data_IF_705458712317
#
_entry.id   IF_705458712317
#
_cell.length_a   1.000
_cell.length_b   1.000
_cell.length_c   1.000
_cell.angle_alpha   90.00
_cell.angle_beta   90.00
_cell.angle_gamma   90.00
#
_symmetry.space_group_name_H-M   'P 1'
#
loop_
_entity.id
_entity.type
_entity.pdbx_description
1 polymer ?
#
# COMPACT_ATOMS: atom_id res chain seq x y z
N UNK A 1 16.24 -29.02 19.30
CA UNK A 1 16.11 -29.16 18.32
C UNK A 1 17.20 -28.77 17.29
N UNK A 2 18.06 -28.87 16.59
CA UNK A 2 19.77 -29.41 16.70
C UNK A 2 19.99 -28.32 15.29
N UNK A 3 21.42 -27.38 15.67
CA UNK A 3 22.24 -26.74 14.70
C UNK A 3 22.09 -27.59 12.91
N UNK A 4 21.68 -28.71 13.23
CA UNK A 4 21.61 -29.80 12.08
C UNK A 4 20.81 -28.94 11.24
N UNK A 5 19.44 -28.77 11.77
CA UNK A 5 18.48 -27.97 10.69
C UNK A 5 18.61 -26.70 10.17
N UNK A 6 18.95 -25.88 11.21
CA UNK A 6 19.64 -24.71 10.67
C UNK A 6 20.66 -24.70 9.28
N UNK A 7 21.95 -25.88 9.21
CA UNK A 7 22.73 -26.36 8.31
C UNK A 7 21.96 -26.60 6.96
N UNK A 8 20.75 -27.35 7.42
CA UNK A 8 20.42 -28.10 6.14
C UNK A 8 19.68 -27.23 5.43
N UNK A 9 18.83 -26.37 6.14
CA UNK A 9 18.26 -25.27 5.75
C UNK A 9 19.26 -24.05 4.76
N UNK A 10 20.26 -23.48 5.22
CA UNK A 10 21.25 -22.42 4.32
C UNK A 10 21.85 -23.54 3.25
N UNK A 11 21.78 -24.72 3.34
CA UNK A 11 22.34 -25.69 2.34
C UNK A 11 21.24 -25.71 0.76
N UNK A 12 19.95 -25.91 0.91
CA UNK A 12 19.15 -25.74 -0.03
C UNK A 12 18.66 -24.06 -0.40
N UNK A 13 18.81 -23.31 0.94
CA UNK A 13 18.45 -21.60 0.68
C UNK A 13 20.16 -21.45 -0.43
N UNK A 14 21.07 -22.12 -0.03
CA UNK A 14 22.74 -21.98 -0.21
C UNK A 14 22.86 -22.12 -1.75
N UNK A 15 21.39 -23.17 -2.28
CA UNK A 15 21.98 -23.42 -3.88
C UNK A 15 20.65 -21.94 -4.62
N UNK A 16 19.91 -21.41 -4.58
CA UNK A 16 19.11 -19.92 -5.07
C UNK A 16 20.36 -19.32 -4.61
N UNK A 17 20.99 -18.99 -3.14
CA UNK A 17 21.68 -17.95 -3.33
C UNK A 17 23.28 -18.43 -3.87
N UNK A 18 23.31 -19.59 -3.91
CA UNK A 18 24.91 -19.59 -4.82
C UNK A 18 24.80 -19.55 -5.98
N UNK A 19 23.65 -19.58 -6.59
CA UNK A 19 23.87 -18.99 -8.10
C UNK A 19 23.32 -17.76 -8.23
N UNK A 20 23.43 -16.61 -7.07
CA UNK A 20 23.30 -15.30 -7.04
C UNK A 20 24.75 -14.73 -6.99
N UNK A 21 25.43 -15.90 -5.69
CA UNK A 21 27.12 -15.29 -5.40
C UNK A 21 28.06 -15.83 -6.67
N UNK A 22 28.02 -16.91 -7.10
CA UNK A 22 28.53 -17.19 -8.18
C UNK A 22 28.56 -16.07 -9.23
N UNK A 23 27.55 -15.45 -9.68
CA UNK A 23 27.74 -14.60 -10.55
C UNK A 23 28.35 -13.32 -11.01
N UNK A 24 29.01 -13.43 -11.24
CA UNK A 24 30.67 -12.16 -11.77
C UNK A 24 29.69 -10.76 -12.01
N UNK A 25 30.17 -10.00 -10.77
CA UNK A 25 30.73 -8.48 -10.58
C UNK A 25 30.10 -8.12 -9.40
N UNK A 26 29.73 -8.46 -8.77
CA UNK A 26 28.96 -7.94 -6.85
C UNK A 26 29.93 -7.66 -6.00
N UNK A 27 29.83 -6.47 -5.81
CA UNK A 27 30.58 -5.93 -4.43
C UNK A 27 30.33 -6.83 -3.44
N UNK A 28 31.51 -6.60 -2.71
CA UNK A 28 31.25 -7.19 -1.22
C UNK A 28 29.95 -7.17 -0.09
N UNK A 29 29.79 -5.56 -0.55
CA UNK A 29 28.49 -4.98 -0.26
C UNK A 29 26.90 -5.34 -0.18
N UNK A 30 26.87 -6.38 -1.49
CA UNK A 30 25.75 -6.65 -1.67
C UNK A 30 25.90 -8.30 -1.53
N UNK A 31 26.79 -8.96 -1.41
CA UNK A 31 27.13 -10.50 -0.63
C UNK A 31 26.57 -10.28 0.73
N UNK A 32 27.37 -9.65 1.56
CA UNK A 32 27.36 -9.14 3.01
C UNK A 32 25.78 -8.69 3.15
N UNK A 33 24.82 -7.95 2.00
CA UNK A 33 23.55 -8.33 2.31
C UNK A 33 22.57 -9.12 2.08
N UNK A 34 22.96 -9.58 1.37
CA UNK A 34 22.31 -10.89 0.94
C UNK A 34 22.47 -11.98 2.18
N UNK A 35 23.88 -12.66 3.06
CA UNK A 35 24.30 -13.33 3.42
C UNK A 35 22.77 -12.76 5.15
N UNK A 36 22.97 -11.21 5.25
CA UNK A 36 22.12 -10.96 6.06
C UNK A 36 20.71 -11.03 6.42
N UNK A 37 20.42 -11.25 4.89
CA UNK A 37 18.77 -10.81 4.66
C UNK A 37 18.42 -12.43 4.82
N UNK A 38 19.33 -13.82 4.15
CA UNK A 38 19.14 -14.77 4.46
C UNK A 38 19.42 -15.66 6.03
N UNK A 39 20.09 -15.17 6.44
CA UNK A 39 19.94 -15.28 8.08
C UNK A 39 18.48 -15.02 8.90
N UNK A 40 18.44 -13.77 8.55
CA UNK A 40 16.64 -13.13 8.97
C UNK A 40 15.65 -13.95 8.52
N UNK A 41 15.99 -14.39 7.14
CA UNK A 41 14.93 -15.51 6.73
C UNK A 41 14.65 -16.73 7.54
N UNK A 42 15.57 -17.40 7.58
CA UNK A 42 16.03 -18.40 8.38
C UNK A 42 15.52 -18.19 9.94
N UNK A 43 15.45 -16.64 10.66
CA UNK A 43 14.79 -16.81 12.16
C UNK A 43 13.47 -16.71 12.49
N UNK A 44 13.06 -15.69 10.89
CA UNK A 44 11.43 -15.31 10.43
C UNK A 44 10.53 -16.36 10.78
N UNK A 45 9.77 -16.00 11.75
CA UNK A 45 8.34 -16.94 11.99
C UNK A 45 7.56 -16.48 10.85
N UNK A 46 8.09 -15.58 9.98
CA UNK A 46 7.01 -15.29 8.71
C UNK A 46 7.07 -16.29 7.62
N UNK A 47 8.41 -16.82 7.74
CA UNK A 47 9.32 -17.69 6.34
C UNK A 47 8.95 -19.16 6.66
N UNK A 48 8.87 -20.17 5.55
CA UNK A 48 9.10 -21.94 5.55
C UNK A 48 9.44 -22.42 4.37
N UNK A 49 10.92 -23.04 4.31
CA UNK A 49 11.28 -23.55 3.30
C UNK A 49 11.63 -22.23 2.53
N UNK A 50 12.05 -20.78 2.85
CA UNK A 50 12.02 -19.69 2.23
C UNK A 50 11.24 -19.05 1.57
N UNK A 51 9.96 -19.51 1.47
CA UNK A 51 8.77 -18.94 1.25
C UNK A 51 7.94 -18.13 2.05
N UNK A 52 7.10 -17.12 2.40
CA UNK A 52 6.59 -16.61 3.11
C UNK A 52 5.18 -17.46 3.86
N UNK A 53 4.57 -17.87 4.66
CA UNK A 53 3.60 -18.58 5.09
C UNK A 53 2.29 -17.41 4.61
N UNK A 54 1.61 -17.82 3.92
CA UNK A 54 0.19 -17.01 3.19
C UNK A 54 -0.71 -17.48 4.00
N UNK A 55 -1.66 -16.84 4.89
CA UNK A 55 -2.92 -16.42 5.55
C UNK A 55 -4.07 -16.61 4.92
N UNK A 56 -4.13 -16.25 3.42
CA UNK A 56 -4.95 -15.68 2.50
C UNK A 56 -6.58 -16.84 3.03
N UNK A 57 -7.66 -16.04 3.09
CA UNK A 57 -9.19 -16.62 3.36
C UNK A 57 -9.37 -17.50 1.69
N UNK A 58 -10.01 -18.37 2.31
CA UNK A 58 -10.68 -19.18 1.47
C UNK A 58 -12.49 -19.31 0.80
N UNK A 59 -12.65 -18.10 0.91
CA UNK A 59 -14.22 -17.68 0.81
C UNK A 59 -14.94 -18.21 -0.98
N UNK A 60 -16.14 -19.12 -0.95
CA UNK A 60 -16.63 -19.45 -1.60
C UNK A 60 -17.33 -18.44 -2.57
N UNK A 61 -16.83 -18.43 -3.91
CA UNK A 61 -17.03 -17.84 -5.06
C UNK A 61 -18.07 -18.22 -5.68
N UNK A 62 -19.23 -17.12 -5.81
CA UNK A 62 -20.53 -17.48 -6.83
C UNK A 62 -19.91 -17.65 -8.16
N UNK A 63 -18.37 -17.28 -8.78
CA UNK A 63 -18.28 -16.98 -9.78
C UNK A 63 -17.13 -18.09 -10.42
N UNK A 64 -16.67 -18.70 -11.14
CA UNK A 64 -15.56 -19.69 -11.74
C UNK A 64 -14.15 -18.38 -12.08
N UNK A 65 -13.09 -18.96 -11.44
CA UNK A 65 -12.07 -18.05 -11.85
C UNK A 65 -11.48 -17.68 -13.55
N UNK A 66 -12.34 -18.99 -14.37
CA UNK A 66 -12.33 -18.88 -15.51
C UNK A 66 -13.51 -17.70 -15.97
N UNK A 67 -14.27 -17.70 -15.39
CA UNK A 67 -15.70 -16.70 -15.67
C UNK A 67 -15.12 -15.08 -15.46
N UNK A 68 -14.45 -15.37 -14.21
CA UNK A 68 -13.66 -13.88 -13.58
C UNK A 68 -12.63 -13.18 -15.03
N UNK A 69 -11.75 -14.01 -15.23
CA UNK A 69 -10.44 -14.25 -16.31
C UNK A 69 -11.29 -13.89 -17.69
N UNK A 70 -12.43 -14.20 -17.79
CA UNK A 70 -13.05 -13.87 -19.32
C UNK A 70 -13.31 -12.46 -19.53
N UNK A 71 -14.08 -11.97 -18.32
CA UNK A 71 -14.76 -10.66 -18.06
C UNK A 71 -13.53 -9.56 -18.35
N UNK A 72 -12.44 -9.92 -17.05
CA UNK A 72 -11.03 -9.36 -17.00
C UNK A 72 -10.72 -8.78 -18.39
N UNK A 73 -10.19 -10.15 -19.78
CA UNK A 73 -9.39 -9.59 -20.70
C UNK A 73 -10.70 -9.14 -21.85
N UNK A 74 -12.21 -9.62 -21.65
CA UNK A 74 -12.68 -9.25 -22.66
C UNK A 74 -13.93 -8.15 -22.78
N UNK A 75 -14.31 -8.07 -21.38
CA UNK A 75 -15.01 -7.09 -20.62
C UNK A 75 -14.14 -5.65 -19.87
N UNK A 76 -13.16 -5.54 -19.54
CA UNK A 76 -12.48 -4.75 -19.08
C UNK A 76 -13.16 -3.16 -19.49
N UNK A 77 -13.47 -2.94 -20.93
CA UNK A 77 -13.98 -1.57 -20.75
C UNK A 77 -15.14 -1.21 -20.36
N UNK A 78 -15.95 -2.05 -20.09
CA UNK A 78 -17.15 -1.56 -18.84
C UNK A 78 -16.69 -1.59 -17.52
N UNK A 79 -15.52 -1.88 -17.13
CA UNK A 79 -14.82 -1.55 -15.76
C UNK A 79 -14.17 -0.45 -15.95
N UNK A 80 -13.76 0.22 -16.71
CA UNK A 80 -13.10 1.69 -16.75
C UNK A 80 -14.12 2.68 -16.44
N UNK A 81 -13.75 4.06 -16.50
CA UNK A 81 -14.37 5.52 -16.44
C UNK A 81 -14.30 5.24 -17.79
N UNK A 82 -15.37 5.75 -18.16
CA UNK A 82 -15.78 6.20 -19.55
C UNK A 82 -15.19 7.70 -19.74
N UNK A 83 -14.42 8.45 -19.62
CA UNK A 83 -13.37 9.35 -19.62
C UNK A 83 -12.56 9.29 -18.31
N UNK A 84 -11.57 10.29 -18.86
CA UNK A 84 -10.15 10.53 -18.36
C UNK A 84 -10.58 11.45 -16.59
N UNK A 85 -10.51 10.62 -15.28
CA UNK A 85 -10.82 10.90 -14.27
C UNK A 85 -10.13 12.68 -14.12
N UNK A 86 -10.56 13.34 -13.44
CA UNK A 86 -9.84 14.81 -13.09
C UNK A 86 -8.86 14.71 -11.90
N UNK A 87 -7.82 15.40 -11.83
CA UNK A 87 -7.08 15.38 -10.93
C UNK A 87 -6.48 16.78 -10.81
N UNK A 88 -5.97 17.09 -9.50
CA UNK A 88 -5.18 18.34 -8.89
C UNK A 88 -4.04 18.73 -9.41
N UNK A 89 -3.31 19.56 -9.98
CA UNK A 89 -2.19 19.97 -9.85
C UNK A 89 -1.73 20.08 -8.48
N UNK A 90 -0.19 19.05 -8.02
CA UNK A 90 0.33 18.61 -6.61
C UNK A 90 0.91 20.25 -6.42
N UNK A 91 0.88 21.02 -5.50
CA UNK A 91 1.03 21.82 -5.12
C UNK A 91 3.00 21.58 -4.39
N UNK A 92 3.71 22.06 -5.04
CA UNK A 92 5.26 21.84 -5.32
C UNK A 92 6.16 22.97 -4.22
N UNK A 93 5.49 23.96 -4.01
CA UNK A 93 6.03 24.92 -3.87
C UNK A 93 5.48 24.55 -2.18
N UNK A 94 4.11 24.51 -1.58
CA UNK A 94 4.17 23.41 -0.68
C UNK A 94 4.59 22.47 0.02
N UNK A 95 5.09 21.29 -0.96
CA UNK A 95 5.55 19.99 -0.59
C UNK A 95 7.17 20.35 -0.32
N UNK A 96 7.57 21.54 -0.87
CA UNK A 96 9.50 21.61 -0.99
C UNK A 96 9.01 22.64 0.47
N UNK A 97 8.26 22.89 1.59
CA UNK A 97 8.93 23.70 2.69
C UNK A 97 7.97 21.99 3.38
N UNK A 98 9.34 22.23 4.25
CA UNK A 98 9.17 20.92 5.16
C UNK A 98 7.82 21.63 6.30
N UNK A 99 7.02 20.10 6.91
CA UNK A 99 6.22 20.84 7.86
C UNK A 99 6.07 19.86 9.23
N UNK A 100 6.11 20.45 10.14
CA UNK A 100 5.81 19.58 11.76
C UNK A 100 4.74 18.52 11.70
N UNK A 101 3.75 19.45 11.67
CA UNK A 101 2.19 18.91 11.35
C UNK A 101 2.05 18.32 9.79
N UNK A 102 1.35 16.95 10.18
CA UNK A 102 1.74 15.57 9.20
C UNK A 102 0.13 16.18 8.45
N UNK A 103 0.43 16.21 7.06
CA UNK A 103 0.14 16.49 5.82
C UNK A 103 0.23 15.26 4.87
N UNK A 104 -0.69 14.97 3.72
CA UNK A 104 -0.89 13.93 2.97
C UNK A 104 -1.24 15.12 1.62
N UNK A 105 -0.65 14.59 0.36
CA UNK A 105 -0.24 14.63 -0.76
C UNK A 105 -1.22 12.92 -1.67
N UNK A 106 -2.01 12.74 -1.96
CA UNK A 106 -2.36 11.80 -2.64
C UNK A 106 -1.86 11.37 -4.15
N UNK A 107 -1.43 10.68 -4.22
CA UNK A 107 -0.52 10.39 -5.78
C UNK A 107 -1.06 9.58 -6.76
N UNK A 108 -2.21 9.05 -6.34
CA UNK A 108 -3.14 8.14 -6.80
C UNK A 108 -2.51 6.56 -6.66
N UNK A 109 -3.84 5.81 -6.76
CA UNK A 109 -3.78 4.47 -6.31
C UNK A 109 -3.00 3.91 -4.89
N UNK A 110 -2.11 3.68 -4.27
CA UNK A 110 -1.74 3.74 -3.44
C UNK A 110 -0.52 4.67 -3.02
N UNK A 111 -0.09 5.28 -3.49
CA UNK A 111 1.72 6.14 -3.60
C UNK A 111 0.99 7.62 -2.80
N UNK A 112 1.50 7.93 -1.61
CA UNK A 112 1.39 8.90 -0.88
C UNK A 112 2.35 9.88 -0.81
N UNK A 113 2.41 11.08 -0.65
CA UNK A 113 3.47 11.74 -0.03
C UNK A 113 3.16 12.12 1.03
N UNK A 114 4.10 12.03 2.01
CA UNK A 114 3.56 12.38 3.60
C UNK A 114 4.67 13.42 4.42
N UNK A 115 4.25 14.64 4.83
CA UNK A 115 5.31 15.11 5.79
C UNK A 115 5.03 14.98 6.70
N UNK A 116 5.63 14.54 8.14
CA UNK A 116 5.19 14.44 9.39
C UNK A 116 6.78 14.33 10.09
N UNK A 117 6.79 15.48 11.05
CA UNK A 117 7.89 16.04 12.10
C UNK A 117 8.95 16.33 11.25
N UNK A 118 8.99 17.31 10.29
CA UNK A 118 9.90 17.75 9.18
C UNK A 118 10.50 16.68 8.56
N UNK A 119 9.69 14.89 8.17
CA UNK A 119 10.35 13.89 7.70
C UNK A 119 9.47 13.83 6.26
N UNK A 120 10.07 13.53 5.26
CA UNK A 120 9.45 13.49 3.98
C UNK A 120 9.10 12.07 3.80
N UNK A 121 8.18 11.11 3.54
CA UNK A 121 7.87 9.85 3.54
C UNK A 121 7.21 9.81 2.05
N UNK A 122 7.62 9.06 1.31
CA UNK A 122 6.74 8.80 0.06
C UNK A 122 6.60 7.34 0.08
N UNK A 123 5.48 6.89 0.03
CA UNK A 123 4.57 5.11 0.27
C UNK A 123 4.22 4.62 -1.47
N UNK A 124 4.75 3.67 -1.30
CA UNK A 124 4.26 2.98 -2.51
C UNK A 124 4.74 3.70 -3.70
N UNK A 125 5.47 3.82 -4.80
CA UNK A 125 5.34 5.34 -5.24
C UNK A 125 5.24 4.33 -6.73
N UNK A 126 4.06 4.78 -7.41
CA UNK A 126 4.12 4.47 -9.24
C UNK A 126 3.53 5.20 -9.63
N UNK A 127 4.21 5.32 -10.83
CA UNK A 127 3.97 6.72 -11.23
C UNK A 127 3.18 6.28 -12.99
N UNK A 128 3.17 5.05 -13.33
CA UNK A 128 3.25 4.85 -14.70
C UNK A 128 2.72 3.65 -14.60
N UNK A 129 2.61 2.39 -14.48
CA UNK A 129 1.93 0.95 -14.87
C UNK A 129 2.12 -0.23 -13.85
N UNK A 130 1.37 -0.74 -13.25
CA UNK A 130 0.91 -1.68 -12.39
C UNK A 130 0.91 -3.14 -13.31
N UNK A 131 2.33 -3.12 -14.09
CA UNK A 131 2.17 -4.39 -14.38
C UNK A 131 3.61 -5.06 -14.62
N UNK A 132 3.73 -5.75 -15.19
CA UNK A 132 4.67 -6.22 -16.31
C UNK A 132 4.99 -5.22 -17.69
N UNK A 133 6.38 -4.47 -18.49
CA UNK A 133 6.71 -3.88 -19.16
C UNK A 133 5.81 -4.42 -20.49
N UNK A 134 5.66 -5.57 -20.72
CA UNK A 134 5.20 -6.32 -22.04
C UNK A 134 3.29 -6.00 -21.78
N UNK A 135 2.77 -5.45 -20.41
CA UNK A 135 1.48 -5.73 -20.35
C UNK A 135 0.96 -3.88 -20.09
N UNK A 136 1.81 -3.32 -20.27
CA UNK A 136 1.82 -1.35 -19.66
C UNK A 136 0.67 -0.66 -20.37
N UNK A 137 0.34 -1.39 -21.87
CA UNK A 137 -1.32 -1.12 -22.40
C UNK A 137 -2.15 -1.54 -21.75
N UNK A 138 -2.30 -2.91 -21.35
CA UNK A 138 -3.47 -3.06 -20.42
C UNK A 138 -4.01 -2.38 -19.06
N UNK A 139 -2.76 -1.83 -18.23
CA UNK A 139 -3.24 -1.47 -17.15
C UNK A 139 -2.60 -0.02 -17.21
N UNK A 140 -2.86 0.41 -17.96
CA UNK A 140 -2.49 2.21 -17.68
C UNK A 140 -3.54 2.65 -17.11
N UNK A 141 -3.21 3.99 -16.36
CA UNK A 141 -3.78 4.58 -15.14
C UNK A 141 -4.94 5.26 -16.14
N UNK A 142 -6.07 5.37 -15.22
CA UNK A 142 -7.22 6.12 -15.37
C UNK A 142 -6.87 7.49 -15.19
N UNK A 143 -6.87 7.84 -14.06
CA UNK A 143 -6.25 9.21 -13.44
C UNK A 143 -4.66 9.49 -13.71
N UNK A 144 -4.30 10.03 -14.62
CA UNK A 144 -3.12 10.87 -14.94
C UNK A 144 -2.55 10.73 -13.68
N UNK A 145 -1.06 10.62 -13.46
CA UNK A 145 -0.10 11.00 -12.29
C UNK A 145 -0.30 12.37 -12.44
N UNK A 146 -0.60 13.27 -11.11
CA UNK A 146 -0.89 14.72 -10.98
C UNK A 146 0.63 15.21 -11.29
N UNK A 147 1.97 14.51 -11.07
CA UNK A 147 3.10 14.98 -10.91
C UNK A 147 4.50 14.08 -11.32
N UNK A 148 5.01 14.51 -12.13
CA UNK A 148 6.25 13.29 -12.35
C UNK A 148 7.08 13.14 -11.25
N UNK A 149 7.73 12.25 -11.10
CA UNK A 149 8.82 11.94 -9.89
C UNK A 149 9.52 12.72 -9.80
N UNK A 150 10.52 13.07 -10.80
CA UNK A 150 11.12 14.56 -11.18
C UNK A 150 11.23 15.48 -10.40
N UNK A 151 9.56 15.81 -10.43
CA UNK A 151 8.99 17.46 -9.78
C UNK A 151 9.15 17.39 -8.25
N UNK A 152 8.65 15.92 -7.44
CA UNK A 152 8.03 15.88 -5.99
C UNK A 152 10.29 16.77 -5.23
N UNK A 153 9.45 17.21 -4.41
CA UNK A 153 10.90 17.11 -3.45
C UNK A 153 11.72 15.94 -3.01
N UNK A 154 12.45 15.77 -2.98
CA UNK A 154 13.44 14.35 -2.77
C UNK A 154 13.12 13.94 -1.17
N UNK A 155 12.12 12.90 -1.01
CA UNK A 155 11.79 12.35 0.31
C UNK A 155 13.13 11.69 1.41
N UNK A 156 12.86 11.70 2.86
CA UNK A 156 13.89 11.14 3.28
C UNK A 156 13.66 9.72 3.04
N UNK A 157 12.37 8.98 3.03
CA UNK A 157 12.04 7.94 3.57
C UNK A 157 11.78 7.42 2.04
N UNK A 158 11.56 6.64 1.12
CA UNK A 158 10.68 5.78 1.02
C UNK A 158 10.31 4.71 1.38
N UNK A 159 8.78 3.99 1.76
CA UNK A 159 8.40 3.32 2.25
C UNK A 159 7.56 2.43 1.49
N UNK A 160 7.82 0.62 1.12
CA UNK A 160 7.24 -0.09 0.60
C UNK A 160 6.62 -1.06 1.20
N UNK A 161 5.02 -1.41 1.07
CA UNK A 161 4.25 -2.76 1.59
C UNK A 161 4.36 -3.66 1.42
N UNK A 162 4.51 -3.97 -0.31
CA UNK A 162 5.18 -5.41 -0.61
C UNK A 162 5.79 -5.31 -1.98
N UNK A 163 5.77 -6.65 -3.17
CA UNK A 163 6.65 -6.52 -4.21
C UNK A 163 5.39 -6.54 -5.52
N UNK A 164 4.11 -6.30 -5.05
CA UNK A 164 3.54 -6.27 -6.96
C UNK A 164 3.86 -5.08 -7.88
N UNK A 165 3.53 -4.83 -8.66
CA UNK A 165 3.73 -3.61 -9.34
C UNK A 165 3.31 -2.51 -9.30
N UNK A 166 1.97 -2.65 -9.00
CA UNK A 166 1.39 -1.44 -8.93
C UNK A 166 1.59 -1.09 -6.90
N UNK A 167 2.71 -1.56 -6.38
CA UNK A 167 3.46 -0.87 -5.09
C UNK A 167 4.61 -0.40 -5.11
N UNK A 168 5.31 -1.41 -6.09
CA UNK A 168 6.88 -1.93 -6.15
C UNK A 168 6.92 -1.38 -7.58
N UNK A 169 7.57 -0.13 -7.97
CA UNK A 169 7.86 -0.18 -9.70
C UNK A 169 9.35 0.37 -9.89
N UNK A 170 9.76 -0.47 -10.52
CA UNK A 170 11.15 -0.51 -10.93
C UNK A 170 11.78 1.13 -11.62
N UNK A 171 10.95 1.63 -12.17
CA UNK A 171 11.51 2.60 -13.39
C UNK A 171 11.59 4.08 -11.78
N UNK A 172 10.78 3.90 -10.80
CA UNK A 172 10.78 4.96 -9.91
C UNK A 172 11.98 4.31 -8.76
N UNK A 173 12.12 3.56 -8.17
CA UNK A 173 13.21 2.95 -7.36
C UNK A 173 14.73 3.15 -8.08
N UNK A 174 14.47 2.66 -9.32
CA UNK A 174 15.61 3.53 -10.11
C UNK A 174 16.07 4.66 -10.23
N UNK A 175 15.34 5.48 -10.00
CA UNK A 175 15.37 7.28 -10.03
C UNK A 175 15.68 7.66 -8.89
N UNK A 176 15.38 6.70 -7.87
CA UNK A 176 15.80 7.25 -6.65
C UNK A 176 16.92 6.68 -6.08
N UNK A 177 17.70 5.83 -6.94
CA UNK A 177 18.98 5.01 -6.20
C UNK A 177 20.10 5.35 -5.99
N UNK A 178 20.46 6.47 -6.71
CA UNK A 178 21.40 7.41 -6.52
C UNK A 178 20.91 9.02 -5.66
N UNK A 179 19.76 9.15 -5.48
CA UNK A 179 19.63 9.72 -4.16
C UNK A 179 20.05 9.65 -2.79
N UNK A 180 19.41 10.52 -1.88
CA UNK A 180 19.86 10.70 -0.28
C UNK A 180 18.49 10.17 -0.08
N UNK A 181 17.95 9.27 -0.12
CA UNK A 181 17.09 8.46 0.48
C UNK A 181 17.01 6.88 0.85
N UNK A 182 16.51 6.66 2.28
CA UNK A 182 15.99 5.57 2.74
C UNK A 182 15.41 5.15 2.21
N UNK A 183 15.31 3.54 1.62
CA UNK A 183 14.17 2.79 1.55
C UNK A 183 13.99 1.38 2.55
N UNK A 184 12.73 1.76 3.42
CA UNK A 184 12.23 0.75 3.86
C UNK A 184 11.20 0.26 3.69
N UNK A 185 11.74 -1.32 3.73
CA UNK A 185 11.17 -2.55 2.68
C UNK A 185 10.75 -3.93 3.27
N UNK A 186 9.67 -4.33 3.27
CA UNK A 186 9.36 -5.55 4.20
C UNK A 186 10.90 -6.94 3.70
N UNK A 187 11.15 -7.76 4.59
CA UNK A 187 12.09 -8.71 4.50
C UNK A 187 12.07 -9.10 2.62
N UNK A 188 12.89 -9.48 2.15
CA UNK A 188 13.61 -9.88 1.29
C UNK A 188 12.99 -9.25 0.24
N UNK A 189 12.44 -8.11 0.06
CA UNK A 189 11.83 -7.04 -1.06
C UNK A 189 13.55 -6.40 -1.64
N UNK A 190 14.11 -6.31 -0.52
CA UNK A 190 15.61 -5.50 -0.56
C UNK A 190 16.34 -6.12 -1.71
N UNK A 191 16.12 -7.27 -2.59
CA UNK A 191 16.67 -8.13 -3.59
C UNK A 191 16.29 -7.23 -4.62
N UNK A 192 14.79 -6.89 -4.70
CA UNK A 192 14.66 -6.27 -6.18
C UNK A 192 14.78 -4.70 -6.11
N UNK A 193 15.90 -4.03 -5.41
CA UNK A 193 16.16 -2.88 -5.13
C UNK A 193 17.68 -2.68 -5.17
N UNK A 194 18.18 -4.09 -4.91
CA UNK A 194 19.46 -4.00 -5.06
C UNK A 194 19.91 -4.32 -6.53
N UNK A 195 19.06 -5.04 -7.46
CA UNK A 195 18.78 -5.32 -8.70
C UNK A 195 18.85 -4.36 -9.57
N UNK A 196 17.66 -3.34 -8.61
CA UNK A 196 17.63 -1.89 -9.54
C UNK A 196 18.80 -0.89 -9.01
N UNK A 197 19.97 -1.32 -8.44
CA UNK A 197 20.91 -0.50 -8.43
C UNK A 197 20.98 0.29 -7.08
N UNK A 198 20.06 0.33 -6.12
CA UNK A 198 20.45 0.85 -4.84
C UNK A 198 21.12 0.35 -4.12
N UNK A 199 22.06 0.91 -3.26
CA UNK A 199 23.06 0.42 -2.28
C UNK A 199 22.33 -0.15 -1.06
N UNK A 200 22.88 -1.17 -0.82
CA UNK A 200 22.74 -2.28 0.26
C UNK A 200 22.68 -0.92 1.68
N UNK A 201 23.69 -0.16 1.81
CA UNK A 201 23.58 0.83 2.48
C UNK A 201 22.13 1.37 2.99
N UNK A 202 21.74 1.62 1.59
CA UNK A 202 20.61 2.68 2.00
C UNK A 202 18.78 1.65 2.30
N UNK A 203 19.07 0.66 1.77
CA UNK A 203 18.19 -0.46 2.14
C UNK A 203 17.69 -0.93 3.46
N UNK A 204 16.84 -0.72 4.02
CA UNK A 204 16.43 -1.31 5.39
C UNK A 204 14.91 -2.50 5.38
N UNK A 205 15.11 -3.48 5.49
CA UNK A 205 14.66 -4.75 6.01
C UNK A 205 13.62 -4.74 7.02
N UNK A 206 12.61 -5.32 7.16
CA UNK A 206 11.63 -5.44 8.30
C UNK A 206 10.99 -6.71 8.18
N UNK A 207 11.04 -7.23 9.27
CA UNK A 207 10.23 -8.63 9.18
C UNK A 207 9.05 -7.73 10.23
N UNK A 208 7.49 -8.81 10.62
CA UNK A 208 6.81 -8.10 11.24
C UNK A 208 6.78 -7.76 12.68
N UNK A 209 6.79 -6.50 12.73
CA UNK A 209 7.18 -5.92 14.38
C UNK A 209 8.79 -5.26 14.61
N UNK A 210 9.11 -5.29 13.50
CA UNK A 210 10.30 -4.84 13.55
C UNK A 210 10.45 -3.12 13.14
N UNK A 211 10.75 -2.45 13.97
CA UNK A 211 10.47 -0.79 13.95
C UNK A 211 12.20 -0.09 13.58
N UNK A 212 12.12 1.27 13.14
CA UNK A 212 13.26 1.88 12.69
C UNK A 212 12.73 3.38 13.19
N UNK A 213 13.54 4.48 13.75
CA UNK A 213 13.16 5.23 13.81
C UNK A 213 14.19 6.56 12.56
N UNK A 214 13.38 7.30 12.03
CA UNK A 214 14.41 7.91 10.94
C UNK A 214 13.95 9.32 11.73
N UNK A 215 14.72 10.37 11.45
CA UNK A 215 14.68 11.61 12.04
C UNK A 215 13.64 11.56 13.36
N UNK A 216 12.67 11.69 13.65
CA UNK A 216 12.12 12.25 14.79
C UNK A 216 10.56 10.98 14.55
N UNK A 217 10.87 9.98 13.51
CA UNK A 217 9.28 9.46 12.93
C UNK A 217 10.00 8.26 13.04
N UNK A 218 9.27 6.82 13.95
CA UNK A 218 9.39 5.45 14.16
C UNK A 218 8.19 4.83 12.90
N UNK A 219 8.64 3.79 12.18
CA UNK A 219 8.51 3.37 11.39
C UNK A 219 8.35 1.87 11.47
N UNK A 220 7.12 1.67 11.83
CA UNK A 220 7.12 -0.25 12.45
C UNK A 220 6.01 -0.67 11.10
N UNK A 221 6.68 -1.97 10.99
CA UNK A 221 6.23 -2.85 9.59
C UNK A 221 5.51 -3.73 10.41
N UNK A 222 4.26 -3.35 10.25
CA UNK A 222 2.80 -4.12 11.07
C UNK A 222 2.46 -5.50 9.91
N UNK A 223 1.80 -6.23 10.96
CA UNK A 223 1.35 -7.55 9.88
C UNK A 223 0.02 -7.10 8.85
N UNK A 224 0.38 -7.82 7.92
CA UNK A 224 -0.67 -7.81 6.66
C UNK A 224 -0.84 -9.34 6.01
N UNK A 225 -2.09 -9.54 5.36
CA UNK A 225 -2.33 -11.09 4.85
C UNK A 225 -2.57 -10.70 3.56
N UNK A 226 -1.44 -10.85 2.71
CA UNK A 226 -1.49 -10.73 1.70
C UNK A 226 -0.64 -12.11 0.70
N UNK A 227 -0.02 -11.58 -0.95
CA UNK A 227 0.75 -12.45 -1.16
C UNK A 227 1.94 -11.42 -1.49
N UNK A 228 2.54 -12.19 -2.29
CA UNK A 228 3.67 -11.75 -2.99
C UNK A 228 4.55 -12.18 -4.14
N UNK A 229 5.05 -11.66 -5.46
CA UNK A 229 5.76 -12.01 -6.44
C UNK A 229 5.82 -11.38 -7.94
N UNK A 230 6.23 -11.39 -8.52
CA UNK A 230 6.64 -10.37 -9.94
C UNK A 230 6.66 -11.09 -10.92
N UNK A 231 6.71 -12.64 -11.06
CA UNK A 231 7.00 -13.59 -11.93
C UNK A 231 5.44 -15.39 -11.99
N UNK A 232 5.90 -15.85 -12.79
CA UNK A 232 5.35 -17.10 -12.69
C UNK A 232 6.32 -18.45 -11.68
N UNK A 233 7.45 -17.54 -10.81
CA UNK A 233 8.09 -18.65 -10.13
C UNK A 233 9.22 -18.30 -8.55
N UNK A 234 8.25 -17.04 -8.45
CA UNK A 234 8.67 -15.82 -7.62
C UNK A 234 7.90 -16.03 -6.65
N UNK A 235 6.63 -16.43 -6.50
CA UNK A 235 4.82 -16.45 -5.51
C UNK A 235 5.38 -16.72 -4.09
N UNK A 236 5.17 -15.86 -3.42
CA UNK A 236 5.69 -15.76 -1.68
C UNK A 236 7.07 -15.47 -1.65
N UNK A 237 8.17 -15.30 -2.32
CA UNK A 237 9.66 -15.33 -1.91
C UNK A 237 10.08 -14.06 -1.25
N UNK A 238 9.09 -12.90 -1.20
CA UNK A 238 9.39 -11.69 -0.33
C UNK A 238 8.33 -11.50 0.56
N UNK A 239 8.41 -11.01 1.66
CA UNK A 239 7.29 -10.35 2.87
C UNK A 239 6.33 -9.02 2.27
N UNK A 240 5.45 -9.09 3.16
CA UNK A 240 4.56 -8.18 2.90
C UNK A 240 3.92 -7.50 4.36
N UNK A 241 4.25 -5.91 4.08
CA UNK A 241 3.37 -5.55 5.57
C UNK A 241 2.87 -4.25 5.47
N UNK A 242 1.91 -3.88 6.78
CA UNK A 242 1.63 -2.53 6.69
C UNK A 242 2.16 -1.95 7.41
N UNK A 243 2.36 -0.56 7.62
CA UNK A 243 3.19 0.49 8.27
C UNK A 243 2.20 1.36 8.89
N UNK A 244 2.74 1.16 10.32
CA UNK A 244 2.75 2.87 11.27
C UNK A 244 3.62 3.72 11.22
N UNK A 245 3.56 4.98 11.54
CA UNK A 245 4.30 5.63 11.29
C UNK A 245 4.13 6.79 12.55
N UNK A 246 4.84 6.95 13.10
CA UNK A 246 4.56 7.26 14.68
C UNK A 246 5.63 8.66 15.10
N UNK A 247 5.00 10.11 14.82
CA UNK A 247 5.54 11.29 15.22
C UNK A 247 5.57 11.53 16.83
N UNK A 248 5.93 12.54 17.15
CA UNK A 248 5.27 13.51 17.84
C UNK A 248 4.22 14.21 17.72
N UNK A 249 3.91 14.63 16.24
CA UNK A 249 2.66 15.79 15.71
C UNK A 249 1.87 15.09 15.46
N UNK A 250 2.25 13.51 14.80
CA UNK A 250 0.87 12.52 14.83
C UNK A 250 0.92 10.87 14.72
N UNK A 251 -0.11 10.20 14.55
CA UNK A 251 0.16 8.87 13.98
C UNK A 251 -0.78 8.30 12.86
N UNK A 252 0.60 7.79 12.00
CA UNK A 252 -0.23 7.38 10.63
C UNK A 252 -0.60 6.03 10.43
N UNK A 253 -1.52 5.36 9.83
CA UNK A 253 -1.06 3.92 9.70
C UNK A 253 -1.06 3.87 7.92
N UNK A 254 -0.87 2.85 7.22
CA UNK A 254 -0.72 2.38 6.46
C UNK A 254 -0.92 1.18 5.90
N UNK A 255 -2.23 0.39 5.19
CA UNK A 255 -2.42 -0.86 5.41
C UNK A 255 -1.29 -1.61 4.46
N UNK A 256 -1.00 -1.39 3.30
CA UNK A 256 -0.55 -1.99 2.30
C UNK A 256 -1.99 -2.70 1.49
N UNK A 257 -1.97 -3.35 0.57
CA UNK A 257 -2.91 -4.95 0.80
C UNK A 257 -3.13 -5.78 1.73
N UNK A 258 -4.28 -5.89 2.06
CA UNK A 258 -4.28 -6.62 3.00
C UNK A 258 -5.67 -7.20 2.79
N UNK A 259 -6.01 -8.44 3.04
CA UNK A 259 -7.26 -9.46 2.86
C UNK A 259 -7.54 -9.01 4.98
N UNK A 260 -8.79 -8.91 5.21
CA UNK A 260 -9.33 -8.73 6.79
C UNK A 260 -8.82 -9.86 7.75
N UNK A 261 -8.10 -9.67 8.61
CA UNK A 261 -8.22 -11.04 9.59
C UNK A 261 -8.06 -9.90 11.40
N UNK A 262 -7.82 -10.56 12.31
CA UNK A 262 -7.89 -10.05 13.29
C UNK A 262 -6.30 -9.44 14.09
N UNK A 263 -5.34 -9.17 12.74
CA UNK A 263 -4.26 -8.34 12.99
C UNK A 263 -4.59 -7.11 13.37
N UNK A 264 -5.19 -6.48 12.35
CA UNK A 264 -6.22 -5.11 12.55
C UNK A 264 -6.22 -4.75 14.28
N UNK A 265 -6.99 -5.13 14.89
CA UNK A 265 -7.13 -5.06 16.26
C UNK A 265 -5.29 -5.35 17.30
N UNK A 266 -4.93 -6.16 16.93
CA UNK A 266 -3.21 -6.30 17.43
C UNK A 266 -2.86 -5.22 16.79
N UNK A 267 -2.56 -4.82 16.26
CA UNK A 267 -1.92 -3.25 15.61
C UNK A 267 -2.22 -2.19 16.46
N UNK A 268 -4.00 -1.86 16.61
CA UNK A 268 -4.19 -1.31 17.57
C UNK A 268 -4.05 -1.42 18.82
N UNK A 269 -4.08 -2.50 19.33
CA UNK A 269 -3.35 -2.74 20.64
C UNK A 269 -2.10 -2.04 21.11
N UNK A 270 -1.37 -2.28 19.94
CA UNK A 270 0.27 -2.19 20.12
C UNK A 270 1.01 -0.64 19.60
N UNK A 271 0.20 -0.25 18.94
CA UNK A 271 0.46 0.80 17.81
C UNK A 271 -0.19 2.01 17.70
N UNK A 272 -1.58 1.89 18.47
CA UNK A 272 -2.59 2.91 18.24
C UNK A 272 -2.59 3.75 19.66
N UNK A 273 -3.42 4.75 19.50
CA UNK A 273 -4.10 4.61 18.70
C UNK A 273 -3.58 5.78 17.38
N UNK A 274 -4.32 5.40 16.34
CA UNK A 274 -4.18 6.86 15.09
C UNK A 274 -4.82 7.86 14.47
N UNK A 275 -4.03 8.97 14.14
CA UNK A 275 -4.84 10.14 14.06
C UNK A 275 -5.71 9.50 11.94
N UNK A 276 -4.79 9.21 11.52
CA UNK A 276 -5.38 8.71 10.06
C UNK A 276 -4.89 7.28 9.66
N UNK A 277 -5.84 6.61 9.52
CA UNK A 277 -5.53 5.49 8.67
C UNK A 277 -6.13 5.25 7.24
N UNK A 278 -4.78 5.28 5.96
CA UNK A 278 -4.91 4.76 4.86
C UNK A 278 -4.83 3.39 4.72
N UNK A 279 -6.08 3.17 3.80
CA UNK A 279 -6.43 1.47 3.87
C UNK A 279 -7.08 1.42 2.12
N UNK A 280 -6.38 0.46 1.94
CA UNK A 280 -7.43 -0.08 0.55
C UNK A 280 -8.92 -0.14 0.73
N UNK A 281 -9.34 -0.36 -0.64
CA UNK A 281 -10.70 -0.82 -0.64
C UNK A 281 -10.84 -1.46 -2.29
N UNK A 282 -11.70 -2.60 -2.45
CA UNK A 282 -12.58 -3.28 -3.39
C UNK A 282 -13.68 -3.31 -3.53
N UNK A 283 -14.89 -3.45 -4.51
CA UNK A 283 -15.95 -3.50 -4.52
C UNK A 283 -16.85 -4.80 -3.75
N UNK A 284 -17.69 -4.58 -2.52
CA UNK A 284 -18.42 -5.48 -2.66
C UNK A 284 -18.71 -6.30 -3.26
N UNK A 285 -18.94 -8.10 -3.17
CA UNK A 285 -19.68 -8.71 -3.61
C UNK A 285 -21.15 -9.01 -3.34
N UNK A 286 -21.87 -8.78 -4.32
CA UNK A 286 -23.47 -8.57 -4.15
C UNK A 286 -24.13 -9.61 -5.11
N UNK A 287 -25.69 -9.67 -4.65
CA UNK A 287 -26.16 -10.49 -5.98
C UNK A 287 -25.97 -11.91 -6.76
N UNK A 288 -25.15 -12.13 -5.67
CA UNK A 288 -24.10 -13.86 -6.04
C UNK A 288 -23.33 -13.75 -7.42
N UNK A 289 -23.09 -12.29 -7.26
CA UNK A 289 -21.88 -12.23 -8.59
C UNK A 289 -21.13 -11.37 -8.48
N UNK A 290 -19.74 -11.62 -8.89
CA UNK A 290 -17.94 -11.12 -8.52
C UNK A 290 -17.80 -11.91 -7.62
N UNK A 291 -16.54 -12.28 -7.29
CA UNK A 291 -15.30 -12.88 -6.95
C UNK A 291 -14.75 -12.23 -5.53
N UNK A 292 -14.79 -13.41 -4.41
CA UNK A 292 -14.29 -12.50 -3.41
C UNK A 292 -13.00 -12.04 -3.57
N UNK A 293 -12.61 -11.04 -3.19
CA UNK A 293 -11.42 -9.92 -3.13
C UNK A 293 -10.37 -10.86 -2.14
N UNK A 294 -11.07 -11.13 -1.14
CA UNK A 294 -10.44 -11.91 0.01
C UNK A 294 -9.51 -13.35 -0.66
N UNK A 295 -9.55 -13.65 -1.59
CA UNK A 295 -8.63 -14.61 -2.10
C UNK A 295 -7.95 -14.22 -2.71
N UNK A 296 -7.71 -13.02 -2.56
CA UNK A 296 -6.54 -12.45 -4.25
C UNK A 296 -5.78 -11.69 -2.65
N UNK A 297 -5.72 -11.23 -0.91
CA UNK A 297 -5.85 -10.44 -0.32
C UNK A 297 -6.14 -9.14 -0.49
N UNK A 298 -7.50 -8.79 -0.39
CA UNK A 298 -7.69 -7.29 -0.55
C UNK A 298 -9.26 -7.80 0.21
N UNK A 299 -9.76 -6.57 0.72
CA UNK A 299 -10.88 -5.89 1.25
C UNK A 299 -11.93 -5.79 0.53
N UNK A 300 -13.33 -5.95 0.77
CA UNK A 300 -14.26 -5.61 0.29
C UNK A 300 -14.54 -4.28 1.32
N UNK A 301 -15.29 -3.01 0.71
CA UNK A 301 -15.74 -1.74 1.20
C UNK A 301 -16.06 -2.43 2.98
N UNK A 302 -17.09 -3.46 2.93
CA UNK A 302 -17.40 -3.55 4.26
C UNK A 302 -16.48 -4.13 5.20
N UNK A 303 -15.16 -4.94 5.15
CA UNK A 303 -13.79 -5.42 5.55
C UNK A 303 -13.48 -4.23 5.94
N UNK A 304 -12.80 -2.86 4.91
CA UNK A 304 -12.34 -2.10 4.98
C UNK A 304 -12.60 -1.36 6.14
N UNK A 305 -13.90 -1.14 6.09
CA UNK A 305 -14.51 0.08 7.02
C UNK A 305 -14.22 -0.82 8.68
N UNK A 306 -14.43 -2.62 8.97
CA UNK A 306 -14.33 -2.76 9.70
C UNK A 306 -12.91 -3.46 10.62
N UNK A 307 -11.66 -3.15 9.50
CA UNK A 307 -10.41 -3.02 9.63
C UNK A 307 -9.68 -1.31 10.24
N UNK A 308 -10.92 -0.58 9.89
CA UNK A 308 -10.73 1.42 10.00
C UNK A 308 -11.15 1.26 11.30
N UNK A 309 -12.33 0.44 11.71
CA UNK A 309 -12.87 0.19 13.49
C UNK A 309 -12.14 -0.34 14.54
N UNK A 310 -11.50 -1.72 13.68
CA UNK A 310 -10.50 -2.48 14.65
C UNK A 310 -9.31 -1.57 14.82
N UNK A 311 -9.14 -0.35 14.46
CA UNK A 311 -7.89 0.16 14.17
C UNK A 311 -7.54 1.21 15.50
N UNK A 312 -8.99 1.78 15.17
CA UNK A 312 -9.57 3.03 16.28
C UNK A 312 -8.92 3.98 15.91
N UNK A 313 -8.52 4.36 14.53
CA UNK A 313 -8.03 5.52 13.84
C UNK A 313 -9.22 6.04 13.63
N UNK A 314 -8.80 7.83 13.83
CA UNK A 314 -10.26 8.79 13.74
C UNK A 314 -10.50 8.75 12.53
N UNK A 315 -9.62 9.02 11.13
CA UNK A 315 -10.13 9.40 10.26
C UNK A 315 -9.79 8.11 9.00
N UNK A 316 -10.45 7.93 8.29
CA UNK A 316 -10.19 6.70 7.10
C UNK A 316 -10.09 7.68 6.18
N UNK A 317 -8.73 7.17 5.19
CA UNK A 317 -8.54 7.72 4.36
C UNK A 317 -8.29 6.59 2.94
N UNK A 318 -9.02 6.32 2.20
CA UNK A 318 -8.97 5.22 1.15
C UNK A 318 -8.14 5.34 0.30
N UNK A 319 -7.47 3.80 -0.04
CA UNK A 319 -6.54 3.99 -1.18
C UNK A 319 -6.50 2.84 -2.04
N UNK A 320 -5.84 2.59 -3.34
CA UNK A 320 -5.93 1.24 -4.13
C UNK A 320 -7.18 1.49 -5.01
N UNK A 321 -8.15 2.29 -4.75
CA UNK A 321 -9.15 2.64 -5.81
C UNK A 321 -8.84 3.63 -7.46
N UNK A 322 -9.96 3.68 -7.74
CA UNK A 322 -9.78 5.13 -9.27
C UNK A 322 -8.47 4.78 -10.50
N UNK A 323 -7.44 4.09 -10.04
CA UNK A 323 -6.22 4.43 -11.18
C UNK A 323 -5.97 3.28 -12.08
N UNK A 324 -6.43 1.80 -11.28
CA UNK A 324 -6.41 0.84 -12.46
C UNK A 324 -6.99 -0.43 -11.78
N UNK A 325 -7.92 -0.71 -12.58
CA UNK A 325 -8.56 -2.13 -12.95
C UNK A 325 -7.91 -3.49 -12.84
N UNK A 326 -7.71 -3.63 -11.16
CA UNK A 326 -7.39 -4.94 -10.84
C UNK A 326 -7.86 -5.74 -10.75
N UNK A 327 -9.69 -5.80 -10.32
CA UNK A 327 -10.84 -6.44 -9.84
C UNK A 327 -11.63 -6.00 -11.01
N UNK A 328 -12.94 -7.33 -10.94
CA UNK A 328 -13.75 -7.53 -12.06
C UNK A 328 -14.46 -7.00 -11.60
N UNK A 329 -14.76 -5.61 -11.06
CA UNK A 329 -15.61 -5.19 -10.32
C UNK A 329 -16.15 -3.53 -11.40
N UNK A 330 -16.56 -2.27 -11.11
CA UNK A 330 -16.57 -1.00 -12.23
C UNK A 330 -15.56 -0.73 -11.18
N UNK A 331 -14.69 0.44 -11.48
CA UNK A 331 -13.46 1.41 -10.90
C UNK A 331 -13.91 2.11 -9.69
N UNK A 332 -15.37 2.47 -9.65
CA UNK A 332 -16.38 3.42 -8.48
C UNK A 332 -16.95 2.83 -7.92
N UNK A 333 -17.11 1.25 -7.95
CA UNK A 333 -18.17 0.94 -7.22
C UNK A 333 -17.40 0.57 -5.63
N UNK A 334 -16.10 0.21 -5.31
CA UNK A 334 -15.58 0.25 -3.78
C UNK A 334 -15.66 1.50 -3.23
N UNK A 335 -15.84 2.76 -3.97
CA UNK A 335 -16.29 3.97 -3.23
C UNK A 335 -17.52 4.41 -3.09
N UNK A 336 -18.30 3.81 -3.62
CA UNK A 336 -19.91 3.61 -3.94
C UNK A 336 -19.93 3.12 -2.31
N UNK A 337 -19.70 1.73 -2.35
CA UNK A 337 -19.71 0.84 -1.04
C UNK A 337 -19.06 1.75 -0.21
N UNK A 338 -17.82 1.83 0.06
CA UNK A 338 -17.19 2.73 1.41
C UNK A 338 -17.98 3.79 2.22
N UNK A 339 -18.44 4.58 1.34
CA UNK A 339 -19.49 5.54 1.61
C UNK A 339 -20.96 5.16 2.09
N UNK A 340 -21.68 3.58 1.74
CA UNK A 340 -22.72 3.50 2.11
C UNK A 340 -22.27 2.83 3.50
N UNK A 341 -21.16 2.16 3.72
CA UNK A 341 -20.37 1.32 5.44
C UNK A 341 -20.91 2.47 5.92
N UNK A 342 -19.77 4.04 5.72
CA UNK A 342 -19.35 5.41 6.16
C UNK A 342 -20.62 5.82 6.68
N UNK A 343 -21.57 6.15 6.06
CA UNK A 343 -22.85 6.49 6.58
C UNK A 343 -23.40 5.39 7.72
N UNK A 344 -23.53 4.64 7.68
CA UNK A 344 -23.73 3.54 9.01
C UNK A 344 -23.33 3.53 10.05
N UNK A 345 -21.99 3.59 9.82
CA UNK A 345 -21.08 3.71 10.98
C UNK A 345 -20.57 4.99 11.87
N UNK A 346 -20.93 6.12 11.17
CA UNK A 346 -20.20 7.81 11.11
C UNK A 346 -19.01 7.79 10.72
N UNK A 347 -18.33 6.68 10.39
CA UNK A 347 -17.17 7.09 10.19
C UNK A 347 -16.61 8.26 9.22
N UNK A 348 -15.83 9.01 9.63
CA UNK A 348 -14.77 10.48 9.19
C UNK A 348 -13.95 10.04 7.67
N UNK A 349 -14.40 10.28 6.32
CA UNK A 349 -13.83 9.92 4.90
C UNK A 349 -13.14 11.21 4.91
N UNK A 350 -11.96 10.76 4.55
CA UNK A 350 -11.20 11.86 3.41
C UNK A 350 -10.75 11.52 2.34
N UNK A 351 -11.68 11.95 1.29
CA UNK A 351 -11.90 11.40 0.12
C UNK A 351 -11.22 13.09 -0.88
N UNK A 352 -10.04 13.25 -0.83
CA UNK A 352 -9.40 14.27 -1.88
C UNK A 352 -9.17 13.42 -3.05
N UNK A 353 -9.06 14.79 -4.34
CA UNK A 353 -8.35 14.48 -5.45
C UNK A 353 -7.49 14.00 -5.72
N UNK A 354 -6.92 13.12 -6.89
CA UNK A 354 -5.34 13.17 -7.49
C UNK A 354 -4.53 14.17 -6.95
N UNK A 355 -3.73 14.16 -6.25
CA UNK A 355 -2.16 15.39 -6.35
C UNK A 355 -3.32 16.65 -5.38
N UNK A 356 -4.16 16.30 -4.74
CA UNK A 356 -4.81 17.29 -3.19
C UNK A 356 -4.25 16.94 -2.55
N UNK A 357 -3.62 18.18 -1.70
CA UNK A 357 -3.01 18.07 -0.31
C UNK A 357 -3.69 18.80 1.22
N UNK A 358 -3.88 17.32 1.98
CA UNK A 358 -4.59 17.85 2.90
C UNK A 358 -3.69 17.42 4.48
N UNK A 359 -4.39 18.58 5.28
CA UNK A 359 -3.86 18.01 6.55
C UNK A 359 -4.22 17.01 7.48
N UNK A 360 -3.76 16.57 8.28
CA UNK A 360 -3.89 14.76 9.05
C UNK A 360 -5.15 16.06 10.29
N UNK A 361 -4.50 16.72 11.18
CA UNK A 361 -5.76 17.16 11.89
C UNK A 361 -6.72 18.65 11.76
N UNK A 362 -7.47 19.21 12.27
CA UNK A 362 -8.46 20.03 11.77
C UNK A 362 -9.70 19.25 11.24
N UNK A 363 -10.63 19.99 10.43
CA UNK A 363 -11.20 19.81 9.96
C UNK A 363 -11.15 18.81 8.40
N UNK A 364 -11.82 17.66 8.20
CA UNK A 364 -12.35 17.07 6.55
C UNK A 364 -12.82 17.48 5.77
N UNK A 365 -12.68 17.75 4.67
CA UNK A 365 -13.05 18.03 3.51
C UNK A 365 -13.52 17.20 3.12
N UNK A 366 -14.97 16.22 3.14
CA UNK A 366 -15.23 14.95 1.97
C UNK A 366 -15.67 15.33 0.74
N UNK A 367 -14.66 14.83 -0.30
CA UNK A 367 -15.40 15.01 -1.87
C UNK A 367 -15.58 13.93 -2.38
N UNK A 368 -16.10 13.94 -3.29
CA UNK A 368 -17.33 12.74 -3.92
C UNK A 368 -16.61 13.28 -5.49
N UNK A 369 -15.31 14.28 -6.06
CA UNK A 369 -14.97 14.52 -7.06
C UNK A 369 -15.45 13.61 -8.65
N UNK A 370 -15.81 12.24 -8.32
CA UNK A 370 -15.63 11.45 -9.02
C UNK A 370 -17.63 10.90 -9.66
N UNK A 371 -18.05 11.93 -8.82
CA UNK A 371 -19.63 11.52 -9.39
C UNK A 371 -20.00 12.79 -9.93
N UNK A 372 -20.38 12.83 -10.63
CA UNK A 372 -21.15 13.91 -11.74
C UNK A 372 -22.16 14.86 -11.18
N UNK A 373 -21.87 15.92 -11.25
CA UNK A 373 -22.50 17.05 -10.85
C UNK A 373 -24.44 16.64 -10.80
N UNK A 374 -24.77 15.77 -11.84
CA UNK A 374 -25.97 15.81 -11.49
C UNK A 374 -26.54 14.72 -10.43
N UNK A 375 -25.68 14.07 -9.31
CA UNK A 375 -26.08 13.37 -8.34
C UNK A 375 -26.07 14.39 -7.19
N UNK A 376 -26.61 15.24 -7.34
CA UNK A 376 -27.04 15.96 -6.02
C UNK A 376 -27.04 15.90 -4.49
N UNK A 377 -27.79 14.76 -4.25
CA UNK A 377 -28.26 13.86 -3.64
C UNK A 377 -26.88 13.57 -1.68
N UNK A 378 -25.63 13.53 -2.88
CA UNK A 378 -24.60 12.75 -2.13
C UNK A 378 -23.69 14.18 -1.77
N UNK A 379 -23.87 15.56 -2.05
CA UNK A 379 -23.04 16.43 -2.16
C UNK A 379 -23.69 17.22 -0.30
N UNK A 380 -24.95 17.32 0.07
CA UNK A 380 -25.38 17.26 0.53
C UNK A 380 -25.47 16.76 2.26
N UNK A 381 -25.31 15.24 1.82
CA UNK A 381 -25.00 14.13 3.33
C UNK A 381 -23.87 14.09 4.19
N UNK A 382 -22.75 14.96 3.87
CA UNK A 382 -21.89 14.95 4.50
C UNK A 382 -21.53 15.90 5.24
N UNK A 383 -22.01 17.00 5.35
CA UNK A 383 -21.81 18.55 5.98
C UNK A 383 -22.92 18.17 7.04
N UNK A 384 -21.86 17.25 7.60
CA UNK A 384 -22.19 16.55 9.52
C UNK A 384 -22.01 18.39 10.09
N UNK A 385 -23.30 18.97 10.39
CA UNK A 385 -23.57 19.59 11.25
C UNK A 385 -23.00 19.65 12.48
N UNK A 386 -22.05 20.42 13.20
CA UNK A 386 -21.63 20.42 14.53
C UNK A 386 -23.20 20.14 15.71
N UNK A 387 -23.15 19.27 16.49
CA UNK A 387 -24.32 20.08 17.54
C UNK A 387 -24.08 20.93 17.85
N UNK A 388 -25.34 21.53 17.91
CA UNK A 388 -25.81 22.94 18.37
C UNK A 388 -25.48 22.74 19.69
N UNK A 389 -24.38 23.53 20.60
CA UNK A 389 -24.46 23.53 22.30
C UNK A 389 -25.48 24.18 22.46
N UNK A 390 -26.51 23.34 22.83
CA UNK A 390 -27.61 23.45 23.67
C UNK A 390 -27.16 24.15 25.20
N UNK A 391 -27.14 25.55 25.33
CA UNK A 391 -27.27 25.64 26.19
C UNK A 391 -28.38 26.26 27.00
N UNK A 392 -28.40 25.29 28.28
CA UNK A 392 -29.39 25.87 28.91
C UNK A 392 -28.40 25.65 30.40
#
# INVERSE_FOLDING_TARGET
MSNVIKASVLSALGMMGLNQLLRADDNVESRSSELKRLERIVDSTQFKDGKVITRMPNVASPESMSSVMWKFFFQRGALKPQSTLPNMPVDVAKLSTRSLEPRITWLGHSSLFIDIDNTRVLVDPVFDYASPWIAKSLFSRNVNAPIAKEQLPTPDVIVISHDHYDHLEESTVRFYADKDVEFFVPLAVGRHLEKWGVAPSKIREFDWWDSATFNSVTFTAAPANHNSGRTGFDSNSTLWASWAMRGQSGSLFYSGDTAYDSHFKQIADKLGPFDMAFIEVAANVKDGKGFPVENWGHMQARHTMQAFMDLGAKKLFPVHWSTYELFAHKWDEPMTDLIAEAQVTGAELVTPMVGETNPVHGETYTHFWWMDDSLEVAKQSYAFTQPATIND
#
